data_IF_156829938049
#
_entry.id   IF_156829938049
#
_cell.length_a   1.000
_cell.length_b   1.000
_cell.length_c   1.000
_cell.angle_alpha   90.00
_cell.angle_beta   90.00
_cell.angle_gamma   90.00
#
_symmetry.space_group_name_H-M   'P 1'
#
loop_
_entity.id
_entity.type
_entity.pdbx_description
1 polymer ?
#
# COMPACT_ATOMS: atom_id res chain seq x y z
N UNK A 1 9.12 19.30 7.39
CA UNK A 1 8.45 18.23 7.08
C UNK A 1 7.89 17.10 7.50
N UNK A 2 6.77 16.23 6.52
CA UNK A 2 5.61 15.96 6.97
C UNK A 2 6.10 14.95 7.77
N UNK A 3 5.86 14.74 8.90
CA UNK A 3 5.83 13.39 9.53
C UNK A 3 5.09 12.12 9.60
N UNK A 4 4.21 12.42 8.85
CA UNK A 4 2.93 11.67 8.93
C UNK A 4 2.30 10.99 7.50
N UNK A 5 1.85 9.55 7.63
CA UNK A 5 1.38 9.14 6.41
C UNK A 5 0.03 9.75 6.01
N UNK A 6 0.32 10.72 5.11
CA UNK A 6 -0.92 11.29 4.54
C UNK A 6 -1.94 10.56 3.71
N UNK A 7 -1.76 9.33 3.13
CA UNK A 7 -2.96 8.56 2.04
C UNK A 7 -3.12 7.49 3.61
N UNK A 8 -3.08 7.76 5.05
CA UNK A 8 -3.61 6.89 6.59
C UNK A 8 -4.75 6.81 6.10
N UNK A 9 -5.83 8.11 5.46
CA UNK A 9 -6.91 8.10 5.76
C UNK A 9 -7.44 7.49 4.68
N UNK A 10 -6.86 7.91 3.43
CA UNK A 10 -7.27 7.34 2.03
C UNK A 10 -6.91 5.58 1.63
N UNK A 11 -6.16 5.21 2.53
CA UNK A 11 -5.75 4.37 1.99
C UNK A 11 -6.69 3.01 2.22
N UNK A 12 -7.12 2.17 1.00
CA UNK A 12 -8.12 1.13 0.69
C UNK A 12 -7.79 -0.23 1.45
N UNK A 13 -6.59 -0.32 2.02
CA UNK A 13 -6.43 -1.15 2.93
C UNK A 13 -7.30 -1.09 4.59
N UNK A 14 -7.00 0.46 4.99
CA UNK A 14 -7.95 0.39 6.29
C UNK A 14 -9.19 1.03 5.69
N UNK A 15 -10.17 0.89 4.67
CA UNK A 15 -11.17 1.14 4.26
C UNK A 15 -12.27 -0.31 4.55
N UNK A 16 -11.17 -1.36 4.53
CA UNK A 16 -11.74 -2.64 4.17
C UNK A 16 -12.35 -3.08 3.03
N UNK A 17 -11.36 -2.50 1.99
CA UNK A 17 -11.91 -2.76 0.53
C UNK A 17 -10.83 -4.42 -0.01
N UNK A 18 -9.95 -4.59 1.18
CA UNK A 18 -9.52 -5.52 0.92
C UNK A 18 -9.58 -6.76 2.14
N UNK A 19 -10.03 -7.96 1.33
CA UNK A 19 -10.37 -9.14 2.55
C UNK A 19 -9.28 -9.13 3.63
N UNK A 20 -8.99 -8.58 4.90
CA UNK A 20 -8.05 -8.33 5.43
C UNK A 20 -8.39 -9.00 6.58
N UNK A 21 -8.04 -9.39 7.90
CA UNK A 21 -8.70 -9.55 9.47
C UNK A 21 -7.91 -8.10 10.19
N UNK A 22 -9.60 -7.86 10.91
CA UNK A 22 -8.86 -6.22 11.91
C UNK A 22 -7.82 -6.13 12.44
N UNK A 23 -7.39 -7.48 12.63
CA UNK A 23 -5.74 -7.12 13.46
C UNK A 23 -4.97 -6.99 12.45
N UNK A 24 -4.87 -7.57 11.74
CA UNK A 24 -3.79 -7.52 10.72
C UNK A 24 -3.89 -5.55 10.08
N UNK A 25 -4.96 -5.65 9.47
CA UNK A 25 -5.11 -3.87 9.17
C UNK A 25 -4.52 -2.89 10.02
N UNK A 26 -5.04 -3.38 11.51
CA UNK A 26 -4.54 -2.29 12.56
C UNK A 26 -2.92 -3.01 12.67
N UNK A 27 -2.32 -3.66 12.68
CA UNK A 27 -1.20 -4.23 12.41
C UNK A 27 -0.08 -3.22 11.83
N UNK A 28 -0.81 -3.37 10.64
CA UNK A 28 -0.20 -2.81 9.36
C UNK A 28 -0.37 -0.64 9.63
N UNK A 29 -1.32 -0.40 10.03
CA UNK A 29 -1.70 0.66 10.08
C UNK A 29 -0.55 1.46 11.32
N UNK A 30 -0.90 0.96 12.78
CA UNK A 30 0.45 0.92 13.89
C UNK A 30 1.59 1.31 13.02
N UNK A 31 2.25 0.35 12.59
CA UNK A 31 3.34 -0.18 11.93
C UNK A 31 3.74 0.92 10.90
N UNK A 32 3.00 1.00 9.95
CA UNK A 32 3.57 2.24 8.81
C UNK A 32 3.28 3.95 9.06
N UNK A 33 2.01 4.09 9.60
CA UNK A 33 1.47 5.27 9.51
C UNK A 33 0.94 5.83 11.03
N UNK A 34 1.32 4.99 11.52
CA UNK A 34 1.31 5.82 12.77
C UNK A 34 2.24 5.62 13.77
N UNK A 35 3.07 4.84 13.65
CA UNK A 35 5.09 4.81 13.89
C UNK A 35 5.61 6.49 13.26
N UNK A 36 6.32 6.74 15.30
CA UNK A 36 6.90 8.34 14.80
C UNK A 36 8.26 7.61 13.81
N UNK A 37 8.15 6.56 13.34
CA UNK A 37 9.48 6.46 12.22
C UNK A 37 9.71 6.84 10.80
N UNK A 38 8.32 6.90 10.48
CA UNK A 38 8.13 7.51 8.96
C UNK A 38 7.99 6.47 8.38
N UNK A 39 8.22 5.31 8.76
CA UNK A 39 8.08 3.69 8.04
C UNK A 39 7.27 4.02 6.70
N UNK A 40 5.78 4.83 6.62
CA UNK A 40 5.18 4.83 5.55
C UNK A 40 5.99 5.18 4.55
N UNK A 41 7.28 5.76 4.13
CA UNK A 41 8.32 5.59 3.32
C UNK A 41 8.72 4.33 3.02
N UNK A 42 8.61 3.59 3.35
CA UNK A 42 8.55 1.83 3.06
C UNK A 42 7.61 0.93 2.68
N UNK A 43 6.75 1.12 3.37
CA UNK A 43 4.88 1.27 2.55
C UNK A 43 5.09 1.11 1.05
N UNK A 44 5.27 -0.27 0.69
CA UNK A 44 4.70 -0.38 -0.85
C UNK A 44 3.90 0.02 -1.32
N UNK A 45 2.75 -0.34 -1.03
CA UNK A 45 1.32 0.26 -1.06
C UNK A 45 1.53 2.02 -1.23
N UNK A 46 2.31 2.60 -0.66
CA UNK A 46 2.30 4.11 -0.20
C UNK A 46 3.25 4.68 -1.22
N UNK A 47 4.73 3.87 -1.17
CA UNK A 47 5.22 4.76 -2.70
C UNK A 47 5.15 4.28 -3.65
N UNK A 48 4.19 3.26 -4.28
CA UNK A 48 3.71 3.02 -5.27
C UNK A 48 2.33 4.07 -5.51
N UNK A 49 1.75 4.32 -5.00
CA UNK A 49 0.38 5.09 -5.02
C UNK A 49 1.09 6.72 -5.12
N UNK A 50 2.36 6.83 -4.44
CA UNK A 50 2.98 8.21 -4.47
C UNK A 50 3.37 8.49 -5.89
N UNK A 51 4.15 7.20 -6.55
CA UNK A 51 4.99 7.81 -7.78
C UNK A 51 3.38 7.08 -8.78
N UNK A 52 2.92 6.37 -9.28
CA UNK A 52 2.21 6.00 -10.00
C UNK A 52 0.57 6.55 -9.95
N UNK A 53 0.01 7.13 -8.91
CA UNK A 53 -1.28 6.99 -8.89
C UNK A 53 -2.39 6.56 -8.46
N UNK A 54 -1.69 4.95 -8.87
CA UNK A 54 -2.77 4.03 -8.51
C UNK A 54 -2.14 3.27 -7.31
N UNK A 55 -3.81 2.88 -6.76
CA UNK A 55 -3.15 1.55 -5.32
C UNK A 55 -3.61 0.39 -5.56
N UNK A 56 -2.93 -0.77 -6.19
CA UNK A 56 -2.96 -2.25 -6.31
C UNK A 56 -3.58 -3.22 -4.90
N UNK A 57 -5.06 -3.64 -4.81
CA UNK A 57 -5.20 -4.31 -4.16
C UNK A 57 -4.57 -5.44 -3.37
N UNK A 58 -3.45 -6.37 -4.35
CA UNK A 58 -2.58 -7.32 -4.21
C UNK A 58 -1.12 -7.16 -3.54
N UNK A 59 -0.93 -5.33 -3.50
CA UNK A 59 0.47 -5.11 -2.50
C UNK A 59 -0.12 -4.83 -1.34
N UNK A 60 0.75 -5.82 -0.37
CA UNK A 60 0.90 -5.24 0.98
C UNK A 60 1.63 -4.73 1.64
N UNK A 61 1.77 -3.77 2.39
CA UNK A 61 2.66 -2.31 3.08
C UNK A 61 3.97 -3.17 2.82
N UNK A 62 3.90 -4.68 3.41
CA UNK A 62 5.35 -4.92 3.69
C UNK A 62 5.53 -6.02 2.37
N UNK A 63 5.04 -5.74 1.11
CA UNK A 63 5.40 -6.56 0.36
C UNK A 63 7.29 -6.78 0.16
N UNK A 64 7.67 -7.66 -0.95
CA UNK A 64 9.04 -7.94 -1.15
C UNK A 64 9.21 -7.39 -2.69
N UNK A 65 8.11 -7.12 -3.37
CA UNK A 65 8.14 -6.66 -4.86
C UNK A 65 8.71 -5.32 -5.09
N UNK A 66 9.40 -4.87 -5.82
CA UNK A 66 9.41 -3.49 -6.16
C UNK A 66 8.81 -3.06 -7.24
N UNK A 67 8.59 -1.65 -7.74
CA UNK A 67 8.14 -1.25 -8.12
C UNK A 67 8.11 -1.65 -9.38
N UNK A 68 8.82 -1.75 -10.26
CA UNK A 68 8.29 -2.43 -11.56
C UNK A 68 7.94 -4.11 -11.71
N UNK A 69 8.64 -4.52 -10.57
CA UNK A 69 7.51 -5.85 -10.81
C UNK A 69 6.03 -5.66 -10.20
N UNK A 70 5.81 -4.87 -9.26
CA UNK A 70 4.35 -4.67 -8.92
C UNK A 70 3.97 -4.12 -10.68
N UNK A 71 4.31 -3.58 -11.39
CA UNK A 71 3.96 -2.46 -11.91
C UNK A 71 3.65 -3.68 -13.51
N UNK A 72 4.52 -4.21 -13.73
CA UNK A 72 4.30 -5.38 -14.41
C UNK A 72 3.60 -6.47 -14.05
N UNK A 73 3.49 -6.98 -12.89
CA UNK A 73 1.86 -7.80 -12.70
C UNK A 73 0.82 -6.77 -12.79
N UNK A 74 0.57 -5.97 -12.37
CA UNK A 74 -0.73 -4.67 -12.69
C UNK A 74 -0.70 -5.19 -14.44
N UNK A 75 0.23 -4.51 -15.14
CA UNK A 75 -0.07 -4.72 -16.78
C UNK A 75 -0.42 -6.45 -17.17
N UNK A 76 0.29 -7.15 -16.64
CA UNK A 76 -0.49 -8.37 -16.93
C UNK A 76 -1.80 -8.93 -16.68
N UNK A 77 -2.03 -8.19 -15.31
CA UNK A 77 -3.81 -8.71 -14.60
C UNK A 77 -4.76 -8.07 -15.54
N UNK A 78 -4.36 -6.60 -16.27
CA UNK A 78 -5.26 -6.03 -16.85
C UNK A 78 -5.18 -6.19 -18.62
N UNK A 79 -3.75 -6.44 -18.76
CA UNK A 79 -3.90 -7.26 -20.22
C UNK A 79 -4.42 -8.69 -20.42
N UNK A 80 -5.22 -9.48 -19.04
CA UNK A 80 -6.24 -10.57 -19.07
C UNK A 80 -7.25 -10.46 -19.38
N UNK A 81 -7.79 -9.03 -19.15
CA UNK A 81 -9.43 -9.25 -19.46
C UNK A 81 -9.53 -8.21 -20.65
N UNK A 82 -8.95 -8.04 -22.07
CA UNK A 82 -9.34 -8.41 -23.10
C UNK A 82 -8.71 -9.16 -24.37
#
# INVERSE_FOLDING_TARGET
MRNECTLCSKCELFKGQINLTEDIRIMYKYHYCLSQTSRWKECKRFVFKNLNHICPDFVMPNSLLSIDQIWHKMQKEYSLQH
#
